data_IF_291189905199
#
_entry.id   IF_291189905199
#
_cell.length_a   1.000
_cell.length_b   1.000
_cell.length_c   1.000
_cell.angle_alpha   90.00
_cell.angle_beta   90.00
_cell.angle_gamma   90.00
#
_symmetry.space_group_name_H-M   'P 1'
#
loop_
_entity.id
_entity.type
_entity.pdbx_description
1 polymer ?
#
# COMPACT_ATOMS: atom_id res chain seq x y z
N UNK A 1 27.03 4.57 -28.29
CA UNK A 1 27.21 3.88 -27.23
C UNK A 1 26.35 4.44 -26.09
N UNK A 2 24.85 3.85 -26.41
CA UNK A 2 23.78 3.93 -25.31
C UNK A 2 24.20 3.76 -23.62
N UNK A 3 24.00 4.81 -23.37
CA UNK A 3 24.22 4.96 -21.57
C UNK A 3 22.96 4.03 -21.29
N UNK A 4 23.19 2.85 -21.21
CA UNK A 4 21.86 2.15 -20.40
C UNK A 4 22.13 3.00 -18.94
N UNK A 5 20.83 3.75 -18.87
CA UNK A 5 21.00 4.86 -17.88
C UNK A 5 20.42 3.88 -16.32
N UNK A 6 21.31 3.23 -16.26
CA UNK A 6 21.64 2.61 -14.35
C UNK A 6 20.55 3.56 -13.50
N UNK A 7 19.53 3.37 -13.11
CA UNK A 7 18.68 4.30 -12.21
C UNK A 7 19.34 3.39 -10.85
N UNK A 8 19.63 4.43 -9.67
CA UNK A 8 20.40 3.50 -8.25
C UNK A 8 18.84 4.54 -7.76
N UNK A 9 18.35 3.09 -6.68
CA UNK A 9 17.85 3.41 -5.65
C UNK A 9 18.17 4.38 -4.92
N UNK A 10 17.22 5.28 -3.72
CA UNK A 10 17.78 5.86 -2.50
C UNK A 10 18.38 5.57 -1.58
N UNK A 11 17.70 3.87 -1.35
CA UNK A 11 18.17 3.02 -0.48
C UNK A 11 19.73 2.43 -0.49
N UNK A 12 20.25 2.79 -1.91
CA UNK A 12 21.18 2.39 -2.36
C UNK A 12 22.26 2.99 -1.93
N UNK A 13 22.09 4.22 -2.03
CA UNK A 13 23.16 5.72 -2.39
C UNK A 13 22.56 5.47 -0.43
N UNK A 14 21.86 4.97 0.53
CA UNK A 14 22.20 5.50 1.85
C UNK A 14 23.02 4.09 2.54
N UNK A 15 22.59 3.13 2.05
CA UNK A 15 23.75 1.94 1.98
C UNK A 15 25.23 2.13 1.64
N UNK A 16 25.63 2.63 0.09
CA UNK A 16 26.72 3.46 -0.01
C UNK A 16 27.21 3.55 1.03
N UNK A 17 26.42 4.79 1.30
CA UNK A 17 27.18 5.44 2.11
C UNK A 17 27.74 4.78 3.85
N UNK A 18 26.82 4.08 4.06
CA UNK A 18 27.42 3.18 4.96
C UNK A 18 28.49 1.92 5.11
N UNK A 19 28.13 1.08 3.83
CA UNK A 19 28.84 0.12 3.32
C UNK A 19 29.20 0.17 1.78
N UNK A 20 30.33 0.66 1.32
CA UNK A 20 30.21 0.54 -0.60
C UNK A 20 30.15 -1.06 -0.70
N UNK A 21 30.87 -2.29 -0.16
CA UNK A 21 31.28 -3.20 -0.63
C UNK A 21 29.43 -3.86 -0.27
N UNK A 22 28.54 -3.82 0.58
CA UNK A 22 27.10 -4.04 0.76
C UNK A 22 26.44 -3.85 -1.03
N UNK A 23 27.01 -2.36 -1.41
CA UNK A 23 25.88 -1.96 -2.62
C UNK A 23 26.40 -2.68 -3.72
N UNK A 24 27.63 -3.03 -3.47
CA UNK A 24 28.60 -3.81 -4.68
C UNK A 24 28.28 -5.28 -5.16
N UNK A 25 28.62 -6.28 -3.70
CA UNK A 25 27.78 -7.48 -3.46
C UNK A 25 26.38 -7.83 -4.62
N UNK A 26 25.67 -6.53 -3.79
CA UNK A 26 24.07 -6.32 -4.35
C UNK A 26 24.03 -6.30 -5.71
N UNK A 27 24.31 -5.12 -6.44
CA UNK A 27 23.94 -4.61 -7.22
C UNK A 27 25.02 -5.00 -8.51
N UNK A 28 26.45 -5.25 -8.36
CA UNK A 28 27.66 -5.36 -9.52
C UNK A 28 27.18 -7.19 -9.74
N UNK A 29 27.50 -7.88 -7.97
CA UNK A 29 27.90 -9.43 -8.19
C UNK A 29 26.52 -10.03 -8.31
N UNK A 30 25.24 -9.37 -7.95
CA UNK A 30 23.99 -10.22 -8.21
C UNK A 30 23.14 -10.85 -6.88
N UNK A 31 24.40 -10.85 -5.01
CA UNK A 31 24.03 -11.41 -4.18
C UNK A 31 22.72 -10.84 -3.87
N UNK A 32 22.11 -11.90 -3.50
CA UNK A 32 20.53 -11.36 -2.62
C UNK A 32 20.62 -11.66 -1.41
N UNK A 33 20.58 -10.88 -0.35
CA UNK A 33 20.47 -11.30 1.08
C UNK A 33 19.32 -12.36 1.70
N UNK A 34 19.23 -13.29 2.12
CA UNK A 34 18.38 -14.41 2.50
C UNK A 34 17.00 -13.70 3.37
N UNK A 35 15.67 -14.30 3.17
CA UNK A 35 14.42 -13.73 3.59
C UNK A 35 14.41 -13.81 4.97
N UNK A 36 14.29 -12.74 5.64
CA UNK A 36 14.31 -12.32 6.78
C UNK A 36 12.20 -12.16 7.48
N UNK A 37 12.13 -12.96 8.57
CA UNK A 37 10.84 -12.68 8.86
C UNK A 37 10.37 -11.03 8.66
N UNK A 38 11.33 -10.02 8.99
CA UNK A 38 10.56 -8.77 8.91
C UNK A 38 10.53 -8.27 7.44
N UNK A 39 11.60 -8.79 6.92
CA UNK A 39 11.28 -8.85 4.83
C UNK A 39 9.84 -9.41 4.57
N UNK A 40 9.60 -10.49 5.19
CA UNK A 40 8.29 -11.14 4.76
C UNK A 40 7.56 -10.04 5.12
N UNK A 41 7.00 -10.12 6.49
CA UNK A 41 6.38 -9.31 7.23
C UNK A 41 6.07 -8.10 6.43
N UNK A 42 6.85 -7.23 6.26
CA UNK A 42 7.11 -6.11 5.06
C UNK A 42 6.26 -6.24 3.54
N UNK A 43 6.80 -7.43 3.30
CA UNK A 43 6.44 -7.51 2.17
C UNK A 43 4.56 -7.80 1.94
N UNK A 44 4.29 -8.52 2.93
CA UNK A 44 3.04 -8.78 3.44
C UNK A 44 1.93 -7.61 3.26
N UNK A 45 2.41 -6.78 4.29
CA UNK A 45 1.89 -5.39 4.61
C UNK A 45 1.43 -4.97 3.45
N UNK A 46 2.76 -4.84 2.37
CA UNK A 46 2.61 -4.12 1.33
C UNK A 46 1.58 -4.90 -0.01
N UNK A 47 1.89 -5.97 0.11
CA UNK A 47 0.38 -6.23 -0.39
C UNK A 47 -0.95 -5.79 -0.48
N UNK A 48 -0.97 -5.85 1.17
CA UNK A 48 -2.21 -5.66 1.46
C UNK A 48 -2.80 -4.20 1.50
N UNK A 49 -1.62 -3.62 1.59
CA UNK A 49 -2.33 -2.14 1.01
C UNK A 49 -2.55 -1.77 -0.18
N UNK A 50 -1.84 -2.91 -1.07
CA UNK A 50 -2.22 -2.59 -2.39
C UNK A 50 -3.36 -3.24 -2.77
N UNK A 51 -3.99 -4.60 -2.44
CA UNK A 51 -4.94 -4.63 -2.43
C UNK A 51 -6.10 -3.80 -2.24
N UNK A 52 -5.49 -3.44 -0.89
CA UNK A 52 -7.05 -2.41 -0.41
C UNK A 52 -7.46 -1.17 -1.18
N UNK A 53 -5.70 -0.47 -1.58
CA UNK A 53 -6.28 0.69 -2.71
C UNK A 53 -6.74 0.14 -4.05
N UNK A 54 -6.40 -1.14 -4.88
CA UNK A 54 -7.29 -1.92 -6.10
C UNK A 54 -8.96 -1.89 -5.74
N UNK A 55 -9.24 -3.25 -4.87
CA UNK A 55 -10.46 -3.52 -4.14
C UNK A 55 -11.00 -2.45 -3.93
N UNK A 56 -10.81 -1.36 -3.21
CA UNK A 56 -11.64 -0.66 -2.07
C UNK A 56 -12.95 0.43 -3.20
N UNK A 57 -12.86 0.32 -4.18
CA UNK A 57 -14.14 1.03 -5.33
C UNK A 57 -15.13 -0.43 -5.13
N UNK A 58 -14.91 -1.51 -5.19
CA UNK A 58 -15.98 -2.43 -5.06
C UNK A 58 -16.66 -2.56 -3.99
N UNK A 59 -16.14 -1.75 -2.74
CA UNK A 59 -16.87 -1.87 -1.52
C UNK A 59 -17.62 -0.48 -1.51
N UNK A 60 -17.26 0.72 -2.28
CA UNK A 60 -18.19 1.83 -1.82
C UNK A 60 -18.91 1.89 -2.99
N UNK A 61 -18.90 1.21 -4.51
CA UNK A 61 -20.22 0.25 -5.46
C UNK A 61 -21.49 -0.35 -4.79
N UNK A 62 -20.85 -0.44 -3.41
CA UNK A 62 -22.16 -1.37 -3.17
C UNK A 62 -22.76 -0.69 -2.24
N UNK A 63 -22.60 0.62 -1.58
CA UNK A 63 -23.22 1.35 -1.04
C UNK A 63 -24.56 2.16 -1.51
N UNK A 64 -25.32 1.74 -1.49
CA UNK A 64 -26.38 2.12 -2.50
C UNK A 64 -27.12 3.76 -2.16
N UNK A 65 -27.39 3.33 -0.65
CA UNK A 65 -28.38 4.35 0.38
C UNK A 65 -27.50 4.81 1.69
N UNK A 66 -28.24 5.45 2.00
CA UNK A 66 -27.61 6.09 2.99
C UNK A 66 -27.19 4.93 4.65
N UNK A 67 -25.85 4.79 4.62
CA UNK A 67 -25.48 3.85 5.45
C UNK A 67 -24.76 4.59 7.23
N UNK A 68 -24.99 4.18 8.38
CA UNK A 68 -24.81 4.37 8.99
C UNK A 68 -23.03 3.92 9.23
N UNK A 69 -22.28 5.03 10.05
CA UNK A 69 -20.65 4.50 10.21
C UNK A 69 -20.61 3.05 10.76
N UNK A 70 -21.03 2.42 11.61
CA UNK A 70 -20.86 1.45 12.45
C UNK A 70 -20.97 0.17 11.30
N UNK A 71 -21.53 0.84 10.19
CA UNK A 71 -22.30 -0.68 9.08
C UNK A 71 -20.75 -0.40 7.84
N UNK A 72 -20.51 0.71 7.70
CA UNK A 72 -19.15 1.26 6.66
C UNK A 72 -17.78 0.37 7.44
N UNK A 73 -17.92 0.94 8.70
CA UNK A 73 -16.99 0.64 9.25
C UNK A 73 -16.76 -1.56 9.11
N UNK A 74 -17.73 -1.98 9.89
CA UNK A 74 -18.18 -3.26 9.26
C UNK A 74 -17.82 -3.75 8.01
N UNK A 75 -18.02 -3.22 6.82
CA UNK A 75 -18.10 -3.76 5.69
C UNK A 75 -16.76 -3.73 5.24
N UNK A 76 -15.86 -2.80 5.54
CA UNK A 76 -14.04 -2.69 5.42
C UNK A 76 -13.55 -3.54 6.36
N UNK A 77 -13.96 -3.28 7.95
CA UNK A 77 -13.28 -4.13 8.70
C UNK A 77 -13.25 -6.22 7.78
N UNK A 78 -14.77 -6.61 7.55
CA UNK A 78 -14.59 -7.40 6.44
C UNK A 78 -13.83 -7.94 5.28
N UNK A 79 -13.85 -6.79 5.13
CA UNK A 79 -12.75 -6.69 3.33
C UNK A 79 -11.50 -6.87 3.91
N UNK A 80 -11.38 -6.56 4.63
CA UNK A 80 -9.44 -6.75 5.17
C UNK A 80 -9.26 -7.85 5.53
N UNK A 81 -10.03 -8.67 6.31
CA UNK A 81 -10.27 -9.74 6.88
C UNK A 81 -9.81 -10.74 5.54
N UNK A 82 -10.21 -10.31 4.40
CA UNK A 82 -10.44 -11.54 2.98
C UNK A 82 -9.11 -10.82 2.22
N UNK A 83 -9.11 -9.58 2.45
CA UNK A 83 -7.91 -9.20 1.92
C UNK A 83 -6.61 -10.08 2.88
N UNK A 84 -6.29 -9.92 3.81
CA UNK A 84 -4.89 -10.38 4.68
C UNK A 84 -5.01 -11.75 4.44
N UNK A 85 -6.16 -12.67 4.69
CA UNK A 85 -6.02 -14.00 3.73
C UNK A 85 -5.23 -14.19 2.72
N UNK A 86 -6.11 -13.48 1.60
CA UNK A 86 -5.04 -13.28 0.07
C UNK A 86 -3.65 -13.42 0.30
N UNK A 87 -2.96 -11.64 0.99
CA UNK A 87 -1.89 -11.89 1.13
C UNK A 87 -0.97 -13.08 1.97
N UNK A 88 -1.40 -13.63 3.48
CA UNK A 88 -1.17 -14.66 3.93
C UNK A 88 -0.87 -15.55 2.85
N UNK A 89 -1.70 -16.21 1.78
CA UNK A 89 -1.74 -16.79 0.77
C UNK A 89 -0.27 -17.21 0.13
N UNK A 90 -0.20 -16.10 -0.81
CA UNK A 90 0.74 -15.60 -1.46
C UNK A 90 1.85 -15.83 -0.70
N UNK A 91 2.10 -15.39 0.38
CA UNK A 91 3.62 -15.79 1.11
C UNK A 91 3.53 -17.44 2.00
N UNK A 92 2.48 -18.02 1.45
CA UNK A 92 2.85 -19.40 2.29
C UNK A 92 3.90 -20.52 2.72
N UNK A 93 4.77 -20.51 1.43
CA UNK A 93 5.76 -21.01 1.22
C UNK A 93 7.01 -20.30 2.11
N UNK A 94 6.78 -18.88 1.94
CA UNK A 94 8.40 -18.28 2.93
C UNK A 94 7.81 -18.38 4.29
N UNK A 95 6.65 -17.78 4.86
CA UNK A 95 6.29 -18.30 5.95
C UNK A 95 6.64 -19.77 6.57
N UNK A 96 6.05 -21.30 5.67
CA UNK A 96 6.44 -22.18 6.49
C UNK A 96 8.21 -22.60 6.10
N UNK A 97 8.96 -21.63 5.21
CA UNK A 97 10.51 -21.55 5.06
C UNK A 97 11.24 -21.51 6.35
N UNK A 98 10.65 -20.23 6.84
CA UNK A 98 10.87 -19.55 8.46
C UNK A 98 10.48 -20.08 9.36
N UNK A 99 9.50 -20.72 9.33
CA UNK A 99 8.58 -21.44 10.04
C UNK A 99 7.72 -20.69 11.62
N UNK A 100 7.75 -19.24 10.49
CA UNK A 100 6.64 -18.31 11.16
C UNK A 100 5.04 -18.81 11.61
N UNK A 101 4.89 -18.18 12.66
CA UNK A 101 2.98 -18.54 13.27
C UNK A 101 2.49 -17.57 12.34
N UNK A 102 1.73 -18.35 11.30
CA UNK A 102 0.81 -17.59 10.90
C UNK A 102 -0.42 -16.75 11.42
N UNK A 103 -0.94 -17.14 12.54
CA UNK A 103 -1.99 -16.18 13.47
C UNK A 103 -1.33 -15.34 14.23
N UNK A 104 -0.23 -15.36 14.16
CA UNK A 104 0.97 -14.23 15.06
C UNK A 104 1.05 -12.89 13.67
N UNK A 105 1.55 -13.94 12.56
CA UNK A 105 1.69 -12.70 11.18
C UNK A 105 0.02 -12.08 11.14
N UNK A 106 -1.08 -12.77 11.28
CA UNK A 106 -2.64 -11.76 11.11
C UNK A 106 -2.87 -11.24 12.38
N UNK A 107 -2.59 -11.40 13.24
CA UNK A 107 -2.66 -10.21 14.52
C UNK A 107 -1.72 -9.05 14.08
N UNK A 108 -0.57 -9.48 13.55
CA UNK A 108 0.26 -8.02 13.61
C UNK A 108 0.26 -7.05 12.33
N UNK A 109 -0.01 -7.94 11.05
CA UNK A 109 -0.69 -7.39 10.08
C UNK A 109 -1.67 -6.31 9.80
N UNK A 110 -2.93 -7.25 10.40
CA UNK A 110 -4.04 -6.20 10.97
C UNK A 110 -3.90 -5.21 11.99
N UNK A 111 -3.02 -5.05 12.25
CA UNK A 111 -2.63 -4.26 13.82
C UNK A 111 -2.20 -2.77 13.05
N UNK A 112 -1.06 -3.05 11.78
CA UNK A 112 -0.88 -2.17 11.29
C UNK A 112 -1.59 -1.45 10.03
N UNK A 113 -2.71 -2.04 9.47
CA UNK A 113 -3.61 -1.77 8.74
C UNK A 113 -5.08 -1.38 8.85
N UNK A 114 -5.42 -1.54 10.49
CA UNK A 114 -6.71 -1.05 10.77
C UNK A 114 -7.39 0.02 11.28
N UNK A 115 -6.17 1.11 11.41
CA UNK A 115 -6.23 2.53 11.27
C UNK A 115 -6.71 3.30 10.15
N UNK A 116 -5.80 2.78 8.97
CA UNK A 116 -5.76 3.25 7.99
C UNK A 116 -7.15 2.85 7.26
N UNK A 117 -7.69 1.86 7.81
CA UNK A 117 -9.04 1.36 7.67
C UNK A 117 -10.38 1.76 8.16
N UNK A 118 -9.99 2.33 9.33
CA UNK A 118 -10.98 3.34 10.13
C UNK A 118 -10.80 4.70 9.36
N UNK A 119 -9.59 5.36 9.18
CA UNK A 119 -9.70 6.72 8.78
C UNK A 119 -10.55 6.40 7.12
N UNK A 120 -10.61 5.45 6.67
CA UNK A 120 -10.79 5.41 5.12
C UNK A 120 -12.37 5.66 5.29
N UNK A 121 -12.74 4.38 5.75
CA UNK A 121 -14.71 4.20 6.30
C UNK A 121 -15.29 5.29 7.03
N UNK A 122 -14.92 6.60 7.67
CA UNK A 122 -15.03 7.65 8.13
C UNK A 122 -15.04 9.07 7.14
N UNK A 123 -13.92 8.67 6.13
CA UNK A 123 -14.10 9.85 4.98
C UNK A 123 -15.25 9.32 4.24
N UNK A 124 -15.62 7.91 4.01
CA UNK A 124 -16.60 7.39 3.13
C UNK A 124 -17.98 8.20 3.87
N UNK A 125 -17.51 7.23 5.34
CA UNK A 125 -19.36 8.30 5.81
C UNK A 125 -19.31 9.71 6.06
N UNK A 126 -18.42 10.36 6.09
CA UNK A 126 -18.48 11.86 6.11
C UNK A 126 -19.04 12.30 4.98
N UNK A 127 -18.32 12.38 3.78
CA UNK A 127 -18.32 12.55 2.53
C UNK A 127 -20.04 12.28 1.87
N UNK A 128 -20.41 10.91 2.64
CA UNK A 128 -21.68 10.64 2.00
C UNK A 128 -22.67 11.31 2.98
N UNK A 129 -22.19 11.59 4.12
CA UNK A 129 -23.25 12.34 4.89
C UNK A 129 -23.42 13.86 5.02
N UNK A 130 -22.33 14.61 4.05
CA UNK A 130 -22.33 16.32 3.81
C UNK A 130 -22.31 16.23 2.40
N UNK A 131 -22.55 15.31 1.04
CA UNK A 131 -22.56 15.81 -0.28
C UNK A 131 -24.32 14.81 -0.71
N UNK A 132 -24.46 13.81 0.11
CA UNK A 132 -25.90 13.01 -0.30
C UNK A 132 -25.24 11.76 -1.20
N UNK A 133 -24.24 11.37 -1.20
CA UNK A 133 -23.73 10.60 -2.61
C UNK A 133 -23.17 8.94 -2.20
N UNK A 134 -23.39 8.49 -3.57
CA UNK A 134 -23.88 6.74 -3.40
C UNK A 134 -23.22 6.21 -4.16
N UNK A 135 -22.74 5.00 -4.18
CA UNK A 135 -22.03 3.86 -5.13
C UNK A 135 -21.23 4.53 -6.07
N UNK A 136 -21.42 4.89 -8.08
CA UNK A 136 -20.37 5.28 -8.28
C UNK A 136 -19.74 6.91 -8.15
N UNK A 137 -21.01 7.31 -7.71
CA UNK A 137 -21.30 8.98 -7.70
C UNK A 137 -20.10 9.26 -6.30
N UNK A 138 -20.27 8.54 -5.06
CA UNK A 138 -19.58 8.49 -4.16
C UNK A 138 -17.75 8.51 -4.27
N UNK A 139 -18.58 7.13 -5.08
CA UNK A 139 -16.54 7.20 -5.41
C UNK A 139 -16.23 8.05 -6.66
N UNK A 140 -16.49 8.56 -7.69
CA UNK A 140 -16.27 9.55 -8.50
C UNK A 140 -15.65 10.91 -7.53
N UNK A 141 -16.65 10.98 -6.26
CA UNK A 141 -16.27 12.73 -5.87
C UNK A 141 -15.65 12.23 -4.16
N UNK A 142 -15.43 10.95 -4.08
CA UNK A 142 -14.44 10.69 -2.60
C UNK A 142 -13.04 11.06 -2.93
N UNK A 143 -12.88 12.05 -1.50
CA UNK A 143 -11.46 12.28 -1.66
C UNK A 143 -10.57 12.42 -0.16
N UNK A 144 -9.65 12.02 0.26
CA UNK A 144 -8.54 11.76 -1.15
C UNK A 144 -9.16 10.59 -1.65
N UNK A 145 -8.34 10.11 -2.70
CA UNK A 145 -7.66 8.42 -3.72
C UNK A 145 -6.57 8.51 -2.51
N UNK A 146 -6.65 7.15 -2.14
CA UNK A 146 -5.09 6.78 -1.25
C UNK A 146 -4.17 5.82 -2.68
N UNK A 147 -3.38 6.39 -2.75
CA UNK A 147 -2.49 5.33 -3.75
C UNK A 147 -1.41 5.04 -2.73
N UNK A 148 -0.83 3.57 -2.59
CA UNK A 148 0.77 3.11 -1.79
C UNK A 148 2.02 3.07 -2.78
N UNK A 149 2.93 2.92 -2.19
CA UNK A 149 4.54 2.45 -2.91
C UNK A 149 4.53 2.70 -4.42
N UNK A 150 4.72 3.99 -4.60
CA UNK A 150 4.66 4.87 -5.49
C UNK A 150 6.57 5.28 -5.92
N UNK A 151 6.82 4.51 -7.18
CA UNK A 151 8.47 5.07 -7.56
C UNK A 151 8.31 6.05 -8.01
N UNK A 152 9.58 7.14 -7.88
CA UNK A 152 9.87 8.48 -8.26
C UNK A 152 10.74 8.50 -9.21
N UNK A 153 11.13 9.35 -9.72
CA UNK A 153 12.26 9.24 -10.25
C UNK A 153 12.66 10.13 -11.00
N UNK A 154 13.89 10.42 -10.96
CA UNK A 154 14.77 11.75 -11.41
C UNK A 154 15.67 11.24 -12.43
N UNK A 155 15.08 11.58 -13.77
CA UNK A 155 16.00 11.27 -15.22
C UNK A 155 17.05 12.24 -14.88
N UNK A 156 17.32 13.70 -13.96
CA UNK A 156 18.45 14.41 -13.84
C UNK A 156 19.63 13.62 -13.47
N UNK A 157 19.29 13.19 -12.35
CA UNK A 157 20.23 12.04 -11.28
C UNK A 157 20.33 10.78 -11.57
N UNK A 158 19.24 10.22 -12.31
CA UNK A 158 18.88 8.98 -12.76
C UNK A 158 19.14 7.75 -11.13
N UNK A 159 18.08 8.68 -9.89
CA UNK A 159 17.70 8.32 -9.03
C UNK A 159 15.99 7.87 -9.02
N UNK A 160 15.98 6.83 -8.27
CA UNK A 160 14.74 6.22 -7.75
C UNK A 160 14.14 6.35 -6.54
N UNK A 161 13.05 6.95 -6.33
CA UNK A 161 12.66 7.26 -4.95
C UNK A 161 11.80 6.44 -4.84
N UNK A 162 10.59 6.29 -3.46
CA UNK A 162 9.60 5.07 -2.90
C UNK A 162 8.92 6.25 -2.28
N UNK A 163 7.79 6.46 -2.58
CA UNK A 163 6.80 7.19 -1.59
C UNK A 163 5.67 5.98 -1.17
N UNK A 164 5.69 6.03 0.26
CA UNK A 164 5.23 5.23 1.00
C UNK A 164 3.46 5.21 0.68
N UNK A 165 2.66 6.58 0.73
CA UNK A 165 1.77 7.10 0.83
C UNK A 165 1.88 8.31 0.12
N UNK A 166 0.58 8.61 -0.73
CA UNK A 166 -0.10 9.64 -1.53
C UNK A 166 -1.19 9.69 -1.86
N UNK A 167 -1.87 10.91 -1.12
CA UNK A 167 -3.35 11.10 -1.39
C UNK A 167 -3.50 12.02 -2.44
N UNK A 168 -4.67 11.65 -3.33
CA UNK A 168 -5.15 12.08 -4.76
C UNK A 168 -6.28 13.06 -4.29
N UNK A 169 -5.98 14.46 -4.38
CA UNK A 169 -7.35 15.45 -4.79
C UNK A 169 -7.49 15.75 -6.26
N UNK A 170 -8.63 15.61 -6.48
CA UNK A 170 -9.15 16.37 -8.19
C UNK A 170 -8.65 18.05 -8.01
N UNK A 171 -7.42 18.09 -8.65
CA UNK A 171 -7.81 20.18 -8.93
C UNK A 171 -8.72 20.47 -9.09
N UNK A 172 -8.60 21.71 -7.45
CA UNK A 172 -9.71 22.39 -7.98
C UNK A 172 -9.60 23.30 -9.33
N UNK A 173 -10.45 22.77 -10.19
CA UNK A 173 -9.98 24.23 -11.35
C UNK A 173 -10.23 25.73 -10.84
N UNK A 174 -9.03 25.91 -10.49
CA UNK A 174 -8.83 27.70 -10.02
C UNK A 174 -9.62 28.15 -11.41
N UNK A 175 -10.59 28.75 -11.99
CA UNK A 175 -11.22 29.57 -12.73
C UNK A 175 -10.14 30.62 -12.54
N UNK A 176 -8.87 30.63 -13.55
CA UNK A 176 -8.49 32.21 -14.04
C UNK A 176 -9.17 32.71 -14.99
#
# INVERSE_FOLDING_TARGET
MEINDIFVRVTDITDYIFCPRKVYLKRVLGYSEEDTEQKIFGSIVHSLFDKINEKEQEIIFNIKEFVEYEKILNLYENFLTELLEESIKEFEEQIKNLNLDKNDIKIRAYSYVIKDIEDRAKNVYNFMKENDLYGIELWEFLEPKIKTELDVTSLKYNIVGRIDRLEIYKKAYNTL
#
